data_IF_514619650494
#
_entry.id   IF_514619650494
#
_cell.length_a   1.000
_cell.length_b   1.000
_cell.length_c   1.000
_cell.angle_alpha   90.00
_cell.angle_beta   90.00
_cell.angle_gamma   90.00
#
_symmetry.space_group_name_H-M   'P 1'
#
loop_
_entity.id
_entity.type
_entity.pdbx_description
1 polymer ?
#
# COMPACT_ATOMS: atom_id res chain seq x y z
N UNK A 1 31.55 5.03 -32.69
CA UNK A 1 31.06 4.28 -31.38
C UNK A 1 29.76 4.43 -30.93
N UNK A 2 28.99 3.26 -30.23
CA UNK A 2 27.41 3.26 -29.94
C UNK A 2 27.47 3.95 -28.37
N UNK A 3 27.14 5.54 -28.34
CA UNK A 3 26.78 5.97 -26.98
C UNK A 3 26.30 5.17 -26.14
N UNK A 4 26.31 4.13 -25.35
CA UNK A 4 24.89 3.89 -24.24
C UNK A 4 23.80 5.25 -23.87
N UNK A 5 22.96 4.98 -24.15
CA UNK A 5 21.95 6.20 -23.19
C UNK A 5 22.21 6.47 -21.46
N UNK A 6 22.75 7.50 -21.48
CA UNK A 6 23.22 8.01 -20.00
C UNK A 6 22.40 7.15 -19.43
N UNK A 7 22.75 6.41 -17.86
CA UNK A 7 21.43 6.18 -16.92
C UNK A 7 20.75 7.30 -16.39
N UNK A 8 20.24 6.87 -15.28
CA UNK A 8 19.44 8.31 -14.62
C UNK A 8 20.26 8.82 -13.56
N UNK A 9 21.26 7.62 -12.79
CA UNK A 9 22.32 8.19 -12.26
C UNK A 9 23.54 8.71 -13.04
N UNK A 10 23.38 8.52 -14.24
CA UNK A 10 24.41 9.29 -14.86
C UNK A 10 24.59 11.00 -15.29
N UNK A 11 22.45 10.83 -15.50
CA UNK A 11 22.05 12.44 -15.53
C UNK A 11 21.88 13.10 -14.37
N UNK A 12 21.97 12.19 -13.10
CA UNK A 12 21.64 12.89 -11.84
C UNK A 12 23.70 13.33 -11.80
N UNK A 13 24.41 12.69 -11.63
CA UNK A 13 25.57 13.15 -11.29
C UNK A 13 26.22 13.98 -12.14
N UNK A 14 25.82 14.17 -13.65
CA UNK A 14 26.21 15.19 -14.52
C UNK A 14 25.66 16.24 -14.12
N UNK A 15 24.21 16.14 -13.69
CA UNK A 15 24.00 17.50 -12.68
C UNK A 15 24.63 18.21 -11.76
N UNK A 16 24.97 17.25 -10.72
CA UNK A 16 25.75 17.85 -9.60
C UNK A 16 27.26 17.86 -9.98
N UNK A 17 27.38 17.99 -11.20
CA UNK A 17 29.14 18.32 -11.47
C UNK A 17 28.72 19.43 -11.86
N UNK A 18 28.37 19.67 -12.87
CA UNK A 18 27.77 21.65 -13.46
C UNK A 18 27.44 22.26 -12.29
N UNK A 19 26.57 22.09 -11.42
CA UNK A 19 26.49 22.67 -10.20
C UNK A 19 27.58 23.34 -9.07
N UNK A 20 27.89 21.91 -9.09
CA UNK A 20 29.62 22.42 -8.19
C UNK A 20 30.39 23.03 -8.95
N UNK A 21 30.25 22.92 -10.48
CA UNK A 21 31.38 23.46 -11.19
C UNK A 21 30.86 25.37 -11.00
N UNK A 22 29.81 25.52 -11.46
CA UNK A 22 28.90 26.66 -11.18
C UNK A 22 29.36 27.58 -9.88
N UNK A 23 29.33 26.73 -8.76
CA UNK A 23 29.30 27.43 -7.28
C UNK A 23 31.02 27.44 -6.61
N UNK A 24 31.82 26.15 -7.31
CA UNK A 24 33.28 26.42 -7.49
C UNK A 24 34.26 27.19 -8.05
N UNK A 25 33.41 28.48 -9.14
CA UNK A 25 33.94 29.65 -9.27
C UNK A 25 34.84 30.42 -8.42
N UNK A 26 36.01 30.70 -8.92
CA UNK A 26 37.15 31.41 -8.31
C UNK A 26 36.69 33.04 -8.06
N UNK A 27 36.63 33.09 -6.58
CA UNK A 27 35.93 34.35 -5.67
C UNK A 27 37.22 35.23 -6.40
N UNK A 28 36.23 36.71 -6.54
CA UNK A 28 36.54 38.30 -7.74
C UNK A 28 36.48 38.58 -6.40
N UNK A 29 36.65 39.91 -6.12
CA UNK A 29 36.77 41.26 -5.41
C UNK A 29 35.23 41.64 -5.37
N UNK A 30 34.72 42.10 -4.54
CA UNK A 30 33.38 42.95 -5.06
C UNK A 30 34.18 44.21 -5.51
N UNK A 31 32.88 44.39 -5.76
CA UNK A 31 32.83 45.77 -6.76
C UNK A 31 32.71 47.02 -5.49
N UNK A 32 31.75 46.55 -4.58
CA UNK A 32 31.95 47.46 -3.17
C UNK A 32 33.28 47.60 -2.53
N UNK A 33 33.87 46.23 -2.22
CA UNK A 33 35.12 46.15 -2.02
C UNK A 33 36.05 47.23 -2.67
N UNK A 34 35.94 47.14 -3.79
CA UNK A 34 36.97 47.90 -4.49
C UNK A 34 37.35 49.13 -4.72
N UNK A 35 35.77 49.62 -4.61
CA UNK A 35 35.58 51.09 -4.41
C UNK A 35 36.51 51.62 -3.36
N UNK A 36 35.63 50.87 -2.20
CA UNK A 36 36.23 51.45 -0.62
C UNK A 36 37.68 51.45 -0.34
N UNK A 37 38.41 50.16 -0.70
CA UNK A 37 39.53 50.33 -0.82
C UNK A 37 40.50 51.34 -1.63
N UNK A 38 39.63 52.14 -2.94
CA UNK A 38 40.32 53.07 -3.76
C UNK A 38 40.14 54.26 -3.14
N UNK A 39 39.12 54.42 -2.20
CA UNK A 39 38.86 55.58 -1.28
C UNK A 39 39.47 55.74 -0.20
N UNK A 40 40.45 54.90 0.47
CA UNK A 40 40.69 54.79 1.59
C UNK A 40 41.95 55.74 2.29
N UNK A 41 42.87 56.07 0.72
CA UNK A 41 43.77 56.23 0.43
C UNK A 41 45.20 55.96 1.67
N UNK A 42 45.56 56.32 2.73
CA UNK A 42 46.29 56.20 3.59
C UNK A 42 46.12 54.78 4.16
N UNK A 43 44.83 53.73 4.39
CA UNK A 43 44.48 52.69 4.65
C UNK A 43 44.31 51.76 3.31
N UNK A 44 44.77 52.36 2.26
CA UNK A 44 44.60 51.01 1.08
C UNK A 44 45.70 50.11 0.68
N UNK A 45 45.25 48.91 1.05
CA UNK A 45 45.51 47.83 0.70
C UNK A 45 46.20 47.58 -0.59
N UNK A 46 47.25 47.20 -0.86
CA UNK A 46 48.24 46.50 -2.02
C UNK A 46 47.12 46.27 -2.91
N UNK A 47 47.40 46.61 -4.02
CA UNK A 47 46.29 45.10 -5.17
C UNK A 47 47.35 44.02 -5.19
N UNK A 48 48.80 44.09 -5.00
CA UNK A 48 49.35 43.20 -4.69
C UNK A 48 49.61 41.87 -3.65
N UNK A 49 48.99 42.59 -2.63
CA UNK A 49 48.47 41.57 -1.62
C UNK A 49 47.10 41.07 -1.78
N UNK A 50 46.23 41.66 -2.07
CA UNK A 50 44.74 41.52 -2.61
C UNK A 50 45.03 40.29 -3.29
N UNK A 51 45.62 40.53 -4.90
CA UNK A 51 45.71 39.11 -5.14
C UNK A 51 46.49 38.09 -5.09
N UNK A 52 47.60 38.42 -3.82
CA UNK A 52 48.21 36.73 -3.78
C UNK A 52 47.21 36.22 -2.26
N UNK A 53 46.71 37.01 -1.48
CA UNK A 53 45.57 36.48 -0.73
C UNK A 53 44.24 35.99 -1.43
N UNK A 54 44.15 36.40 -3.20
CA UNK A 54 42.92 35.79 -3.55
C UNK A 54 43.20 34.35 -4.15
N UNK A 55 44.72 34.53 -4.59
CA UNK A 55 45.56 33.48 -5.19
C UNK A 55 45.09 31.71 -3.91
N UNK A 56 45.81 32.29 -2.52
CA UNK A 56 45.81 31.49 -1.40
C UNK A 56 44.11 30.64 -1.62
N UNK A 57 43.35 31.72 -0.77
CA UNK A 57 42.15 31.77 -0.56
C UNK A 57 41.70 30.63 -1.82
N UNK A 58 41.24 31.29 -3.01
CA UNK A 58 41.22 30.25 -4.15
C UNK A 58 41.84 29.03 -4.21
N UNK A 59 43.11 28.72 -4.09
CA UNK A 59 43.49 27.41 -3.72
C UNK A 59 42.89 26.24 -2.62
N UNK A 60 43.22 27.13 -1.51
CA UNK A 60 42.67 26.55 -0.50
C UNK A 60 40.67 25.98 -1.06
N UNK A 61 40.63 26.78 -1.83
CA UNK A 61 38.64 26.78 -1.75
C UNK A 61 38.80 25.11 -3.01
N UNK A 62 39.91 25.33 -3.98
CA UNK A 62 39.84 24.15 -5.02
C UNK A 62 40.29 22.90 -4.27
N UNK A 63 40.86 23.16 -3.40
CA UNK A 63 41.41 21.66 -2.60
C UNK A 63 40.38 21.13 -1.77
N UNK A 64 39.88 21.97 -0.76
CA UNK A 64 38.39 21.64 -0.24
C UNK A 64 37.78 21.05 -1.09
N UNK A 65 37.22 21.80 -1.89
CA UNK A 65 36.14 21.22 -2.83
C UNK A 65 36.07 20.08 -3.66
N UNK A 66 38.03 19.86 -4.10
CA UNK A 66 38.18 18.51 -4.31
C UNK A 66 38.10 17.23 -3.30
N UNK A 67 38.05 17.43 -2.02
CA UNK A 67 38.17 16.58 -1.05
C UNK A 67 36.64 16.27 -0.73
N UNK A 68 35.85 17.37 -1.07
CA UNK A 68 34.34 17.42 -0.09
C UNK A 68 33.52 16.48 -1.41
N UNK A 69 33.45 17.00 -2.51
CA UNK A 69 32.68 16.68 -4.00
C UNK A 69 33.86 15.94 -4.75
N UNK A 70 34.87 14.91 -4.22
CA UNK A 70 35.29 13.96 -5.07
C UNK A 70 34.48 13.07 -5.86
N UNK A 71 34.53 12.34 -7.38
CA UNK A 71 33.73 11.43 -8.07
C UNK A 71 33.10 10.91 -7.74
N UNK A 72 33.60 9.78 -5.85
CA UNK A 72 32.73 9.14 -5.64
C UNK A 72 31.58 9.59 -5.12
N UNK A 73 31.88 10.43 -3.88
CA UNK A 73 31.05 11.39 -3.34
C UNK A 73 29.42 11.90 -4.30
N UNK A 74 29.96 12.41 -5.56
CA UNK A 74 29.18 13.01 -6.52
C UNK A 74 28.09 11.73 -6.74
N UNK A 75 28.59 10.61 -7.07
CA UNK A 75 27.98 9.60 -7.53
C UNK A 75 26.91 9.04 -6.21
N UNK A 76 27.53 8.64 -5.10
CA UNK A 76 27.12 8.48 -3.82
C UNK A 76 25.77 9.15 -3.51
N UNK A 77 25.80 10.66 -4.03
CA UNK A 77 24.77 11.86 -3.32
C UNK A 77 23.60 11.69 -4.55
N UNK A 78 23.94 11.24 -5.76
CA UNK A 78 23.47 11.15 -6.85
C UNK A 78 22.43 10.05 -6.74
N UNK A 79 23.15 8.52 -6.01
CA UNK A 79 21.97 7.22 -5.56
C UNK A 79 21.44 7.40 -4.56
N UNK A 80 21.67 8.17 -3.56
CA UNK A 80 21.07 8.60 -2.60
C UNK A 80 20.09 9.53 -2.91
N UNK A 81 19.46 10.65 -3.92
CA UNK A 81 18.87 11.43 -4.71
C UNK A 81 17.99 10.56 -5.07
N UNK A 82 18.42 9.17 -5.92
CA UNK A 82 17.53 8.27 -6.53
C UNK A 82 16.44 7.35 -5.47
N UNK A 83 17.65 6.49 -4.54
CA UNK A 83 16.61 5.98 -3.47
C UNK A 83 15.88 6.88 -2.58
N UNK A 84 15.80 7.94 -2.58
CA UNK A 84 14.67 9.12 -1.75
C UNK A 84 13.54 9.79 -2.58
N UNK A 85 14.02 9.34 -3.73
CA UNK A 85 13.25 9.96 -4.92
C UNK A 85 12.08 8.36 -5.15
N UNK A 86 12.59 7.42 -4.82
CA UNK A 86 11.74 5.87 -5.01
C UNK A 86 11.24 5.82 -3.67
N UNK A 87 11.61 6.01 -2.80
CA UNK A 87 11.28 5.79 -1.55
C UNK A 87 9.90 6.96 -0.93
N UNK A 88 10.15 8.26 -1.81
CA UNK A 88 8.92 9.02 -2.15
C UNK A 88 8.25 8.51 -2.68
N UNK A 89 8.41 8.16 -3.77
CA UNK A 89 7.38 7.80 -4.27
C UNK A 89 6.17 6.85 -4.32
N UNK A 90 7.14 5.86 -3.18
CA UNK A 90 6.69 4.73 -2.78
C UNK A 90 5.88 5.00 -1.42
N UNK A 91 6.16 5.87 -0.86
CA UNK A 91 5.71 6.62 0.33
C UNK A 91 4.31 7.64 -0.24
N UNK A 92 3.92 7.37 -1.34
CA UNK A 92 2.38 8.17 -1.52
C UNK A 92 2.44 9.62 -1.21
N UNK A 93 3.72 9.96 -2.03
CA UNK A 93 3.30 11.89 -1.85
C UNK A 93 2.49 12.22 -3.00
N UNK A 94 1.18 11.98 -2.47
CA UNK A 94 0.50 12.44 -3.37
C UNK A 94 0.19 13.94 -3.57
N UNK A 95 1.41 14.59 -4.37
CA UNK A 95 1.52 15.80 -4.89
C UNK A 95 1.42 15.74 -6.11
N UNK A 96 0.25 15.78 -6.64
CA UNK A 96 -0.53 15.72 -8.19
C UNK A 96 -1.67 14.96 -8.16
N UNK A 97 -2.05 14.95 -9.67
CA UNK A 97 -3.58 14.20 -9.46
C UNK A 97 -2.96 12.77 -10.32
N UNK A 98 -3.13 11.37 -9.77
CA UNK A 98 -2.54 10.52 -10.03
C UNK A 98 -3.07 10.20 -11.57
N UNK A 99 -3.89 10.42 -12.16
CA UNK A 99 -4.47 10.75 -13.50
C UNK A 99 -3.33 11.40 -14.16
N UNK A 100 -2.42 12.65 -13.87
CA UNK A 100 -1.87 13.03 -14.85
C UNK A 100 0.00 13.02 -14.64
N UNK A 101 0.09 11.86 -13.64
CA UNK A 101 1.71 11.20 -13.58
C UNK A 101 1.42 10.29 -14.72
N UNK A 102 3.01 10.88 -15.56
CA UNK A 102 3.56 9.74 -16.67
C UNK A 102 3.50 8.28 -16.26
N UNK A 103 2.55 7.28 -16.87
CA UNK A 103 2.77 6.08 -16.59
C UNK A 103 1.73 6.05 -15.60
N UNK A 104 0.56 6.89 -15.42
CA UNK A 104 -0.84 6.13 -14.77
C UNK A 104 -1.05 5.40 -15.48
N UNK A 105 -1.84 3.95 -14.85
CA UNK A 105 -3.05 3.05 -15.34
C UNK A 105 -3.64 3.32 -15.25
N UNK A 106 -4.57 3.42 -16.21
CA UNK A 106 -5.94 4.03 -16.55
C UNK A 106 -6.61 2.53 -16.57
N UNK A 107 -6.30 1.45 -16.01
CA UNK A 107 -7.25 0.80 -15.74
C UNK A 107 -7.83 0.32 -14.27
N UNK A 108 -6.85 1.33 -13.04
CA UNK A 108 -7.06 1.68 -11.96
C UNK A 108 -8.38 2.23 -11.80
N UNK A 109 -9.14 1.68 -11.07
CA UNK A 109 -11.16 2.61 -10.50
C UNK A 109 -10.37 3.33 -10.17
N UNK A 110 -9.24 3.77 -9.14
CA UNK A 110 -8.65 4.75 -8.33
C UNK A 110 -8.67 5.96 -9.15
N UNK A 111 -7.34 5.63 -10.70
CA UNK A 111 -7.19 6.53 -11.20
C UNK A 111 -8.60 6.77 -11.87
N UNK A 112 -9.26 6.14 -12.29
CA UNK A 112 -10.69 6.58 -13.10
C UNK A 112 -11.55 7.64 -12.72
N UNK A 113 -11.26 7.52 -10.91
CA UNK A 113 -12.55 8.09 -10.68
C UNK A 113 -12.04 9.44 -10.53
N UNK A 114 -10.69 9.55 -10.20
CA UNK A 114 -9.88 10.83 -10.41
C UNK A 114 -10.15 11.98 -11.69
N UNK A 115 -10.56 11.28 -12.50
CA UNK A 115 -10.51 11.80 -14.05
C UNK A 115 -11.69 13.06 -14.29
N UNK A 116 -11.01 14.31 -14.73
CA UNK A 116 -11.97 15.45 -14.68
C UNK A 116 -13.18 14.99 -16.03
N UNK A 117 -14.35 15.22 -15.39
CA UNK A 117 -15.24 15.25 -16.90
C UNK A 117 -14.70 15.91 -17.81
N UNK A 118 -14.48 16.98 -18.20
CA UNK A 118 -14.30 17.81 -18.89
C UNK A 118 -12.38 18.25 -18.86
N UNK A 119 -12.43 18.37 -20.52
CA UNK A 119 -10.63 18.64 -20.96
C UNK A 119 -10.66 20.47 -20.62
N UNK A 120 -9.88 20.50 -19.45
CA UNK A 120 -10.17 22.03 -18.77
C UNK A 120 -10.48 23.10 -19.97
N UNK A 121 -11.01 24.30 -19.25
CA UNK A 121 -11.99 25.14 -20.16
C UNK A 121 -10.42 25.80 -21.13
N UNK A 122 -9.39 25.99 -21.01
CA UNK A 122 -7.92 26.88 -21.82
C UNK A 122 -7.99 25.88 -22.88
N UNK A 123 -7.86 24.62 -22.59
CA UNK A 123 -7.33 23.68 -23.64
C UNK A 123 -8.91 23.02 -24.36
N UNK A 124 -9.64 23.60 -23.90
CA UNK A 124 -11.53 23.03 -24.68
C UNK A 124 -11.40 24.16 -25.78
N UNK A 125 -10.90 25.64 -25.54
CA UNK A 125 -11.04 26.50 -26.61
C UNK A 125 -9.66 26.49 -27.73
N UNK A 126 -8.58 25.93 -27.30
CA UNK A 126 -7.63 25.89 -28.06
C UNK A 126 -8.33 24.37 -29.20
N UNK A 127 -8.55 23.67 -28.66
CA UNK A 127 -8.86 22.35 -29.30
C UNK A 127 -10.42 22.04 -28.78
N UNK A 128 -11.81 22.60 -29.70
CA UNK A 128 -12.76 21.82 -29.43
C UNK A 128 -13.23 20.27 -29.49
N UNK A 129 -12.44 20.13 -30.91
CA UNK A 129 -12.84 18.63 -31.70
C UNK A 129 -11.98 17.84 -30.55
N UNK A 130 -10.81 17.65 -29.66
CA UNK A 130 -10.52 16.83 -28.96
C UNK A 130 -11.09 16.91 -27.55
N UNK A 131 -11.64 18.36 -27.10
CA UNK A 131 -12.18 17.89 -25.94
C UNK A 131 -13.29 17.32 -25.83
N UNK A 132 -13.95 17.45 -26.75
CA UNK A 132 -15.41 16.37 -27.39
C UNK A 132 -14.93 14.81 -27.32
N UNK A 133 -13.88 14.47 -27.77
CA UNK A 133 -13.22 13.02 -28.16
C UNK A 133 -12.95 12.76 -26.81
N UNK A 134 -12.22 13.62 -25.45
CA UNK A 134 -12.10 13.01 -24.29
C UNK A 134 -12.89 13.02 -23.18
N UNK A 135 -14.12 14.02 -23.65
CA UNK A 135 -15.66 13.59 -23.21
C UNK A 135 -16.03 12.28 -23.36
N UNK A 136 -16.06 12.05 -24.23
CA UNK A 136 -17.02 10.88 -24.98
C UNK A 136 -16.17 9.09 -24.48
N UNK A 137 -14.94 9.75 -24.66
CA UNK A 137 -13.70 8.96 -23.64
C UNK A 137 -14.04 8.48 -22.41
N UNK A 138 -14.23 9.43 -21.87
CA UNK A 138 -14.41 9.60 -20.07
C UNK A 138 -15.63 8.57 -19.77
N UNK A 139 -16.79 9.34 -20.36
CA UNK A 139 -18.15 8.19 -20.41
C UNK A 139 -17.77 7.04 -20.71
N UNK A 140 -17.40 6.74 -21.48
CA UNK A 140 -17.01 4.87 -22.17
C UNK A 140 -16.20 4.56 -20.89
N UNK A 141 -15.03 5.11 -20.51
CA UNK A 141 -14.13 4.55 -19.33
C UNK A 141 -14.81 4.51 -17.95
N UNK A 142 -15.73 4.98 -17.78
CA UNK A 142 -16.55 5.32 -16.50
C UNK A 142 -17.41 4.18 -16.45
N UNK A 143 -18.59 3.99 -18.15
CA UNK A 143 -19.37 3.09 -17.74
C UNK A 143 -18.77 1.67 -18.02
N UNK A 144 -17.51 1.32 -18.60
CA UNK A 144 -16.86 0.18 -18.66
C UNK A 144 -16.35 -0.41 -17.40
N UNK A 145 -16.13 1.09 -16.79
CA UNK A 145 -15.25 0.87 -15.03
C UNK A 145 -16.26 0.14 -14.03
N UNK A 146 -17.70 0.64 -14.10
CA UNK A 146 -19.29 0.24 -13.81
C UNK A 146 -19.37 -1.61 -14.21
N UNK A 147 -19.26 -1.46 -15.53
CA UNK A 147 -19.52 -2.74 -15.91
C UNK A 147 -18.51 -4.14 -15.07
N UNK A 148 -17.12 -3.49 -14.97
CA UNK A 148 -16.37 -4.30 -14.55
C UNK A 148 -16.11 -4.76 -13.01
N UNK A 149 -16.98 -3.56 -12.37
CA UNK A 149 -17.38 -3.64 -10.77
C UNK A 149 -18.59 -4.35 -10.75
N UNK A 150 -19.34 -4.40 -11.20
CA UNK A 150 -20.44 -5.18 -11.46
C UNK A 150 -20.20 -7.23 -11.77
N UNK A 151 -19.49 -7.16 -12.67
CA UNK A 151 -18.95 -8.29 -12.79
C UNK A 151 -17.97 -9.21 -11.62
N UNK A 152 -17.50 -8.02 -11.06
CA UNK A 152 -16.61 -8.99 -10.20
C UNK A 152 -17.14 -9.05 -8.84
N UNK A 153 -18.29 -8.29 -8.74
CA UNK A 153 -19.05 -8.99 -7.29
C UNK A 153 -19.85 -10.01 -7.32
N UNK A 154 -20.33 -9.83 -9.24
CA UNK A 154 -21.17 -11.31 -9.35
C UNK A 154 -20.20 -12.94 -8.93
N UNK A 155 -18.59 -12.12 -9.45
CA UNK A 155 -17.49 -13.45 -9.17
C UNK A 155 -17.56 -13.67 -7.67
N UNK A 156 -17.19 -12.74 -7.00
CA UNK A 156 -16.90 -12.75 -5.56
C UNK A 156 -18.60 -13.27 -4.65
N UNK A 157 -19.38 -13.05 -5.27
CA UNK A 157 -20.50 -13.93 -4.76
C UNK A 157 -20.49 -15.42 -4.97
N UNK A 158 -20.31 -15.73 -6.39
CA UNK A 158 -20.38 -17.12 -6.99
C UNK A 158 -19.10 -17.65 -6.19
N UNK A 159 -17.83 -16.86 -6.14
CA UNK A 159 -17.00 -17.76 -4.98
C UNK A 159 -17.24 -17.29 -3.67
N UNK A 160 -17.88 -17.08 -3.22
CA UNK A 160 -18.46 -17.26 -1.66
C UNK A 160 -19.59 -18.87 -1.64
N UNK A 161 -20.51 -18.81 -2.35
CA UNK A 161 -21.38 -19.67 -2.49
C UNK A 161 -20.39 -21.22 -3.20
N UNK A 162 -19.29 -20.85 -4.02
CA UNK A 162 -18.95 -22.12 -4.08
C UNK A 162 -18.22 -22.80 -3.00
N UNK A 163 -17.40 -21.79 -2.27
CA UNK A 163 -16.78 -22.25 -0.68
C UNK A 163 -17.97 -22.76 0.15
N UNK A 164 -18.87 -22.17 0.58
CA UNK A 164 -19.83 -22.42 1.40
C UNK A 164 -20.60 -24.03 0.62
N UNK A 165 -20.69 -24.01 -0.44
CA UNK A 165 -21.16 -25.20 -1.06
C UNK A 165 -19.87 -26.71 -0.61
N UNK A 166 -19.15 -26.08 -0.82
CA UNK A 166 -17.60 -26.93 -0.99
C UNK A 166 -17.65 -27.80 0.65
N UNK A 167 -18.04 -26.56 1.21
CA UNK A 167 -17.87 -27.10 3.34
C UNK A 167 -19.01 -28.24 2.99
N UNK A 168 -20.45 -28.75 2.15
CA UNK A 168 -21.00 -29.64 2.20
C UNK A 168 -20.46 -30.96 1.74
N UNK A 169 -19.02 -31.33 1.28
CA UNK A 169 -18.65 -32.51 0.75
C UNK A 169 -18.75 -32.49 -0.36
N UNK A 170 -17.53 -33.02 -1.34
CA UNK A 170 -17.96 -33.36 -3.04
C UNK A 170 -18.95 -34.50 -3.29
N UNK A 171 -19.06 -35.16 -2.05
CA UNK A 171 -19.64 -36.84 -2.06
C UNK A 171 -20.95 -36.71 -1.47
N UNK A 172 -21.42 -35.80 -0.49
CA UNK A 172 -22.86 -35.11 0.10
C UNK A 172 -23.63 -34.49 -0.95
N UNK A 173 -25.05 -35.41 -1.58
CA UNK A 173 -25.59 -34.59 -2.23
C UNK A 173 -26.40 -33.43 -1.37
N UNK A 174 -26.29 -32.41 -2.12
CA UNK A 174 -27.05 -31.05 -1.32
C UNK A 174 -28.17 -30.85 -0.83
N UNK A 175 -28.82 -32.19 -1.40
CA UNK A 175 -30.58 -32.88 -1.24
C UNK A 175 -30.56 -32.92 0.38
N UNK A 176 -29.43 -33.91 0.57
CA UNK A 176 -28.96 -34.36 2.00
C UNK A 176 -29.19 -33.38 3.51
N UNK A 177 -28.34 -32.37 2.87
CA UNK A 177 -27.83 -31.54 3.49
C UNK A 177 -28.99 -30.19 3.53
N UNK A 178 -29.88 -30.52 2.70
CA UNK A 178 -30.89 -28.98 2.76
C UNK A 178 -32.35 -29.98 4.15
N UNK A 179 -32.62 -28.56 4.73
CA UNK A 179 -33.29 -28.85 5.86
C UNK A 179 -34.66 -28.80 4.62
N UNK A 180 -35.51 -30.11 4.68
CA UNK A 180 -36.40 -31.05 4.12
C UNK A 180 -37.12 -31.39 5.34
N UNK A 181 -38.95 -31.24 4.63
CA UNK A 181 -39.67 -31.94 5.55
C UNK A 181 -39.46 -33.29 5.16
N UNK A 182 -39.72 -33.79 6.64
CA UNK A 182 -39.34 -35.25 6.93
C UNK A 182 -37.87 -35.71 6.79
N UNK A 183 -36.78 -34.49 6.74
CA UNK A 183 -35.45 -34.48 6.56
C UNK A 183 -34.52 -35.10 7.62
N UNK A 184 -33.34 -35.56 7.62
CA UNK A 184 -32.18 -36.59 8.72
C UNK A 184 -32.39 -35.58 9.96
N UNK A 185 -32.53 -34.12 9.67
CA UNK A 185 -32.26 -33.13 10.55
C UNK A 185 -33.71 -33.30 11.61
N UNK A 186 -34.88 -33.58 11.04
CA UNK A 186 -36.32 -33.56 12.33
C UNK A 186 -35.98 -34.91 12.35
N UNK A 187 -35.99 -36.03 12.11
CA UNK A 187 -35.66 -37.48 12.71
C UNK A 187 -34.84 -37.39 13.98
N UNK A 188 -33.96 -36.24 13.73
CA UNK A 188 -32.48 -36.44 14.60
C UNK A 188 -33.11 -35.50 16.12
N UNK A 189 -34.09 -34.52 15.64
CA UNK A 189 -34.39 -33.26 16.50
C UNK A 189 -35.99 -34.44 17.33
N UNK A 190 -36.19 -35.23 16.55
CA UNK A 190 -37.12 -36.32 17.08
C UNK A 190 -36.52 -36.97 18.09
N UNK A 191 -35.59 -37.87 17.90
CA UNK A 191 -34.96 -38.23 18.49
C UNK A 191 -34.14 -37.78 20.35
N UNK A 192 -33.91 -36.16 19.89
CA UNK A 192 -33.41 -35.23 20.75
C UNK A 192 -34.87 -35.29 22.07
N UNK A 193 -35.72 -35.11 21.12
CA UNK A 193 -36.91 -34.90 22.30
C UNK A 193 -37.13 -36.26 22.75
N UNK A 194 -37.40 -37.30 22.13
CA UNK A 194 -37.33 -38.61 23.01
C UNK A 194 -36.24 -39.05 23.96
N UNK A 195 -35.10 -38.32 23.89
CA UNK A 195 -34.01 -38.31 24.91
C UNK A 195 -34.15 -37.79 26.00
N UNK A 196 -34.66 -36.35 25.29
CA UNK A 196 -34.77 -35.18 26.64
C UNK A 196 -36.05 -35.40 27.66
N UNK A 197 -37.42 -36.08 26.72
CA UNK A 197 -37.88 -37.07 27.84
C UNK A 197 -37.83 -38.00 28.93
N UNK A 198 -36.76 -38.77 28.15
CA UNK A 198 -35.81 -40.05 28.97
C UNK A 198 -34.92 -39.16 30.01
N UNK A 199 -34.32 -38.37 30.00
CA UNK A 199 -33.20 -37.83 30.74
C UNK A 199 -34.20 -36.56 31.83
N UNK A 200 -35.77 -36.04 31.61
CA UNK A 200 -36.01 -35.24 32.18
C UNK A 200 -37.14 -36.56 33.06
N UNK A 201 -37.33 -37.90 33.11
CA UNK A 201 -37.72 -38.86 33.82
C UNK A 201 -36.62 -39.27 34.56
N UNK A 202 -35.37 -39.57 34.07
CA UNK A 202 -34.28 -40.21 34.62
C UNK A 202 -34.05 -39.35 36.09
N UNK A 203 -33.87 -37.91 35.25
CA UNK A 203 -33.85 -36.80 36.79
C UNK A 203 -34.64 -36.63 37.61
N UNK A 204 -36.31 -36.44 36.95
CA UNK A 204 -37.14 -36.02 38.50
C UNK A 204 -36.95 -37.63 39.10
N UNK A 205 -36.70 -39.37 38.78
CA UNK A 205 -36.80 -40.09 39.21
C UNK A 205 -35.19 -40.01 40.30
N UNK A 206 -34.15 -39.22 40.13
CA UNK A 206 -33.55 -39.22 41.05
C UNK A 206 -33.67 -38.12 42.00
N UNK A 207 -34.64 -36.98 41.37
CA UNK A 207 -35.00 -36.19 42.75
C UNK A 207 -35.91 -36.50 43.75
N UNK A 208 -37.00 -37.60 43.38
CA UNK A 208 -37.60 -38.47 43.76
C UNK A 208 -36.85 -39.55 44.85
N UNK A 209 -35.86 -39.58 44.41
CA UNK A 209 -34.62 -40.83 45.23
C UNK A 209 -33.68 -40.22 45.91
N UNK A 210 -33.76 -38.86 46.12
CA UNK A 210 -33.11 -37.74 47.24
C UNK A 210 -33.38 -37.10 48.05
N UNK A 211 -34.89 -36.97 48.04
CA UNK A 211 -35.53 -37.03 48.95
C UNK A 211 -36.40 -38.11 50.27
N UNK A 212 -36.41 -39.48 49.56
CA UNK A 212 -36.99 -40.49 49.98
C UNK A 212 -35.92 -41.30 50.63
N UNK A 213 -33.94 -41.31 50.41
CA UNK A 213 -33.85 -42.27 51.38
C UNK A 213 -32.00 -41.62 51.69
N UNK A 214 -32.08 -41.17 52.57
CA UNK A 214 -31.02 -41.99 53.91
C UNK A 214 -30.75 -43.23 53.52
N UNK A 215 -29.84 -43.22 52.95
CA UNK A 215 -29.69 -45.11 52.39
C UNK A 215 -27.97 -45.27 52.95
N UNK A 216 -28.02 -46.26 54.03
CA UNK A 216 -26.73 -46.31 54.50
C UNK A 216 -25.65 -47.23 53.16
N UNK A 217 -24.65 -46.88 53.03
CA UNK A 217 -23.26 -47.78 52.32
C UNK A 217 -22.99 -49.19 52.64
N UNK A 218 -23.44 -49.79 51.69
CA UNK A 218 -22.79 -51.20 51.10
C UNK A 218 -22.55 -51.61 49.54
N UNK A 219 -21.57 -51.94 49.73
CA UNK A 219 -20.89 -51.88 48.42
C UNK A 219 -21.61 -52.91 47.22
N UNK A 220 -20.93 -53.35 46.34
CA UNK A 220 -21.00 -54.23 45.22
C UNK A 220 -22.23 -53.74 44.07
N UNK A 221 -21.65 -53.79 42.55
CA UNK A 221 -22.14 -54.01 41.25
C UNK A 221 -22.50 -52.65 40.51
N UNK A 222 -21.43 -51.58 40.46
CA UNK A 222 -21.62 -50.61 39.53
C UNK A 222 -21.46 -51.23 37.85
N UNK A 223 -20.93 -52.39 38.07
CA UNK A 223 -20.54 -52.69 36.15
C UNK A 223 -21.69 -53.10 35.56
N UNK A 224 -22.41 -54.00 36.10
CA UNK A 224 -23.74 -55.03 35.68
C UNK A 224 -24.78 -53.30 35.30
N UNK A 225 -24.90 -52.50 35.87
CA UNK A 225 -25.76 -51.28 35.74
C UNK A 225 -25.36 -50.57 34.41
N UNK A 226 -24.49 -50.56 34.36
CA UNK A 226 -23.83 -49.67 32.99
C UNK A 226 -24.44 -50.56 32.09
N UNK A 227 -24.21 -52.16 31.61
CA UNK A 227 -24.04 -52.82 30.58
C UNK A 227 -25.36 -53.01 30.58
N UNK A 228 -26.67 -52.86 31.48
CA UNK A 228 -27.98 -52.71 31.41
C UNK A 228 -28.43 -51.42 30.46
N UNK A 229 -27.65 -50.04 30.59
CA UNK A 229 -28.73 -49.07 29.90
C UNK A 229 -28.14 -48.66 28.60
N UNK A 230 -27.19 -49.86 28.12
CA UNK A 230 -26.53 -49.61 26.49
C UNK A 230 -26.69 -51.03 25.61
N UNK A 231 -27.90 -51.57 26.17
CA UNK A 231 -28.15 -52.74 25.39
C UNK A 231 -29.97 -53.13 25.28
N UNK A 232 -30.36 -51.81 25.16
CA UNK A 232 -32.15 -51.53 24.78
C UNK A 232 -32.65 -50.63 23.56
#
# INVERSE_FOLDING_TARGET
>A
MVGSTPTIIDLKTAFLRSQIILLSQPLRPSPTFTASNSSAEENALRQKAIDDALLKLNHQLKQHNKLAYGPQAQRHVAEQVDMLYWNAGERGVKVGEDWAERGADYREESVIEQLPEAWGEEASTKAPEQAAKYAELQQRLTALNEQRRVARERVERYRRMRDLVGLLGEDAGVQENLVTRNGAVEVELEKMRRLMLRVERGVGALEERGEGAEMDLDGEDEEGKILALLGG
#
